data_IF_074920409299
#
_entry.id   IF_074920409299
#
_cell.length_a   1.000
_cell.length_b   1.000
_cell.length_c   1.000
_cell.angle_alpha   90.00
_cell.angle_beta   90.00
_cell.angle_gamma   90.00
#
_symmetry.space_group_name_H-M   'P 1'
#
loop_
_entity.id
_entity.type
_entity.pdbx_description
1 polymer ?
#
# COMPACT_ATOMS: atom_id res chain seq x y z
N UNK A 1 33.82 -19.32 -8.26
CA UNK A 1 34.59 -20.16 -9.41
C UNK A 1 34.33 -18.67 -10.52
N UNK A 2 35.83 -18.27 -10.25
CA UNK A 2 36.48 -17.26 -11.26
C UNK A 2 36.20 -17.71 -12.62
N UNK A 3 35.14 -16.16 -13.27
CA UNK A 3 35.60 -17.07 -14.72
C UNK A 3 36.75 -15.28 -15.27
N UNK A 4 37.37 -15.20 -16.07
CA UNK A 4 38.06 -13.85 -16.43
C UNK A 4 37.41 -12.92 -17.03
N UNK A 5 37.31 -12.18 -16.81
CA UNK A 5 37.07 -10.66 -17.70
C UNK A 5 37.57 -11.08 -18.98
N UNK A 6 36.71 -9.98 -19.76
CA UNK A 6 37.23 -10.01 -21.61
C UNK A 6 38.43 -8.70 -21.35
N UNK A 7 39.60 -9.04 -22.29
CA UNK A 7 40.59 -8.10 -22.37
C UNK A 7 39.92 -6.77 -23.12
N UNK A 8 40.44 -5.15 -22.88
CA UNK A 8 39.96 -4.31 -23.70
C UNK A 8 40.72 -4.53 -25.40
N UNK A 9 39.77 -4.31 -26.41
CA UNK A 9 39.33 -4.10 -27.59
C UNK A 9 40.24 -2.57 -27.98
N UNK A 10 41.58 -2.46 -28.43
CA UNK A 10 42.20 -1.57 -29.16
C UNK A 10 41.83 -0.40 -28.94
N UNK A 11 42.52 1.00 -29.11
CA UNK A 11 42.02 2.01 -29.80
C UNK A 11 42.80 2.07 -30.67
N UNK A 12 41.92 2.35 -31.70
CA UNK A 12 42.56 2.72 -33.09
C UNK A 12 42.30 4.30 -33.03
N UNK A 13 43.29 5.06 -33.01
CA UNK A 13 43.26 6.46 -33.07
C UNK A 13 43.38 6.67 -34.64
N UNK A 14 42.37 6.40 -35.94
CA UNK A 14 42.99 7.41 -37.29
C UNK A 14 42.30 8.56 -37.55
N UNK A 15 42.63 9.28 -38.09
CA UNK A 15 42.06 10.70 -38.23
C UNK A 15 41.45 10.69 -39.23
N UNK A 16 39.95 9.65 -39.36
CA UNK A 16 39.22 10.01 -40.60
C UNK A 16 37.87 10.38 -40.22
N UNK A 17 37.58 11.89 -39.54
CA UNK A 17 36.23 11.99 -38.97
C UNK A 17 35.80 13.11 -40.53
N UNK A 18 35.58 12.11 -42.44
CA UNK A 18 35.07 12.98 -42.95
C UNK A 18 33.65 12.35 -43.47
N UNK A 19 32.81 13.03 -43.20
CA UNK A 19 31.27 12.93 -43.43
C UNK A 19 30.93 11.77 -43.68
N UNK A 20 29.76 11.43 -42.66
CA UNK A 20 28.58 10.73 -42.09
C UNK A 20 27.67 11.60 -43.08
N UNK A 21 26.93 11.34 -43.70
CA UNK A 21 26.27 11.40 -44.59
C UNK A 21 25.22 12.18 -43.61
N UNK A 22 24.78 14.02 -43.99
CA UNK A 22 24.12 14.75 -43.45
C UNK A 22 22.50 14.66 -43.98
N UNK A 23 21.61 14.76 -42.99
CA UNK A 23 20.26 15.50 -44.05
C UNK A 23 19.81 16.46 -43.83
N UNK A 24 18.74 17.11 -44.29
CA UNK A 24 17.95 18.12 -43.99
C UNK A 24 16.93 17.48 -43.52
N UNK A 25 16.81 17.73 -41.70
CA UNK A 25 15.19 17.08 -41.69
C UNK A 25 14.12 17.92 -42.20
N UNK A 26 13.21 17.55 -43.14
CA UNK A 26 11.59 18.24 -42.79
C UNK A 26 10.15 17.76 -42.08
N UNK A 27 10.45 16.39 -41.62
CA UNK A 27 9.58 15.56 -40.65
C UNK A 27 9.58 14.88 -40.00
N UNK A 28 9.12 14.51 -39.67
CA UNK A 28 9.28 13.14 -38.81
C UNK A 28 8.04 12.40 -39.31
N UNK A 29 8.17 10.53 -39.29
CA UNK A 29 6.93 9.99 -39.57
C UNK A 29 7.12 8.97 -38.45
N UNK A 30 5.74 8.88 -37.11
CA UNK A 30 6.15 8.59 -35.84
C UNK A 30 5.36 7.07 -36.52
N UNK A 31 5.65 6.20 -36.06
CA UNK A 31 4.97 4.35 -36.04
C UNK A 31 4.94 3.84 -34.64
N UNK A 32 3.94 3.06 -34.56
CA UNK A 32 4.30 1.89 -33.13
C UNK A 32 3.42 2.92 -31.53
N UNK A 33 3.55 4.70 -32.13
CA UNK A 33 3.07 4.80 -30.93
C UNK A 33 1.28 4.80 -30.58
N UNK A 34 0.82 3.95 -29.88
CA UNK A 34 -0.40 3.93 -29.45
C UNK A 34 -0.97 4.86 -27.78
N UNK A 35 0.10 4.84 -27.36
CA UNK A 35 -0.07 5.81 -25.61
C UNK A 35 -0.50 7.05 -26.15
N UNK A 36 0.27 7.49 -27.03
CA UNK A 36 0.65 9.12 -27.59
C UNK A 36 0.14 9.17 -28.94
N UNK A 37 -0.45 10.44 -29.22
CA UNK A 37 -0.80 11.11 -30.73
C UNK A 37 0.46 11.09 -31.32
N UNK A 38 1.04 11.17 -32.54
CA UNK A 38 1.97 11.65 -33.25
C UNK A 38 2.66 12.92 -33.13
N UNK A 39 1.19 13.79 -32.99
CA UNK A 39 1.55 15.41 -32.64
C UNK A 39 2.30 15.73 -31.53
N UNK A 40 2.24 15.10 -30.42
CA UNK A 40 2.49 15.26 -29.12
C UNK A 40 4.47 14.74 -29.09
N UNK A 41 4.59 13.75 -29.58
CA UNK A 41 5.71 13.12 -29.99
C UNK A 41 6.64 13.90 -30.92
N UNK A 42 5.75 14.39 -32.21
CA UNK A 42 6.83 15.53 -33.15
C UNK A 42 7.24 16.23 -32.50
N UNK A 43 6.30 17.11 -31.50
CA UNK A 43 6.56 18.08 -30.90
C UNK A 43 7.93 18.46 -29.99
N UNK A 44 8.18 17.14 -29.46
CA UNK A 44 9.28 16.85 -28.92
C UNK A 44 10.77 17.16 -29.72
N UNK A 45 10.32 17.02 -30.96
CA UNK A 45 11.65 17.16 -31.95
C UNK A 45 11.60 18.19 -32.89
N UNK A 46 10.80 18.95 -32.72
CA UNK A 46 10.27 20.63 -33.26
C UNK A 46 11.50 21.14 -33.65
N UNK A 47 12.28 21.14 -32.52
CA UNK A 47 14.14 22.15 -32.50
C UNK A 47 14.76 21.38 -33.79
N UNK A 48 14.75 20.03 -34.14
CA UNK A 48 14.93 19.09 -35.43
C UNK A 48 14.56 19.76 -36.31
N UNK A 49 13.59 20.13 -36.78
CA UNK A 49 12.77 20.50 -37.87
C UNK A 49 13.68 21.44 -38.83
N UNK A 50 14.06 21.80 -40.26
CA UNK A 50 14.57 22.52 -40.78
C UNK A 50 16.38 22.73 -40.43
N UNK A 51 16.72 21.85 -39.57
CA UNK A 51 17.97 22.07 -39.13
C UNK A 51 18.67 20.46 -40.20
N UNK A 52 19.96 20.66 -39.86
CA UNK A 52 21.11 19.45 -40.65
C UNK A 52 21.48 18.62 -39.59
N UNK A 53 20.71 17.24 -39.70
CA UNK A 53 21.36 16.41 -38.51
C UNK A 53 21.92 14.54 -39.03
N UNK A 54 22.82 14.36 -38.69
CA UNK A 54 23.65 13.27 -38.75
C UNK A 54 22.53 12.04 -38.30
N UNK A 55 23.68 10.83 -38.38
CA UNK A 55 22.84 9.63 -37.92
C UNK A 55 22.87 9.79 -36.25
N UNK A 56 24.29 10.58 -35.97
CA UNK A 56 24.16 10.15 -34.13
C UNK A 56 22.60 11.15 -33.59
N UNK A 57 22.61 12.69 -34.69
CA UNK A 57 21.89 13.87 -34.16
C UNK A 57 20.35 12.39 -34.49
N UNK A 58 19.90 11.95 -35.35
CA UNK A 58 18.95 10.86 -35.45
C UNK A 58 18.34 10.25 -34.26
N UNK A 59 19.56 9.45 -33.88
CA UNK A 59 19.58 8.55 -32.75
C UNK A 59 19.00 9.10 -31.75
N UNK A 60 19.71 10.49 -31.55
CA UNK A 60 19.17 11.35 -30.11
C UNK A 60 17.85 11.92 -29.97
N UNK A 61 17.17 11.83 -31.21
CA UNK A 61 15.91 12.05 -31.90
C UNK A 61 14.61 10.97 -31.06
N UNK A 62 15.44 10.14 -31.60
CA UNK A 62 14.56 8.62 -31.31
C UNK A 62 14.93 8.51 -29.39
N UNK A 63 16.10 8.64 -29.12
CA UNK A 63 16.49 8.84 -27.59
C UNK A 63 15.33 9.57 -26.56
N UNK A 64 15.06 10.75 -27.32
CA UNK A 64 14.13 11.44 -26.55
C UNK A 64 13.04 10.96 -26.58
N UNK A 65 12.82 10.76 -27.70
CA UNK A 65 11.14 9.77 -27.63
C UNK A 65 11.31 9.11 -26.20
N UNK A 66 11.95 7.88 -26.62
CA UNK A 66 12.58 6.97 -25.27
C UNK A 66 12.55 7.49 -24.02
N UNK A 67 13.11 8.50 -23.60
CA UNK A 67 12.98 9.18 -22.64
C UNK A 67 11.80 9.68 -21.79
N UNK A 68 10.99 10.11 -22.70
CA UNK A 68 9.92 10.54 -22.51
C UNK A 68 8.45 9.94 -21.92
N UNK A 69 8.78 8.63 -22.72
CA UNK A 69 8.12 7.25 -22.69
C UNK A 69 8.53 7.13 -21.49
N UNK A 70 9.59 6.72 -20.79
CA UNK A 70 10.43 6.33 -19.73
C UNK A 70 9.85 6.99 -18.18
N UNK A 71 10.12 8.67 -19.02
CA UNK A 71 9.73 9.20 -17.39
C UNK A 71 8.09 9.25 -16.92
N UNK A 72 7.23 9.02 -17.93
CA UNK A 72 5.76 8.51 -17.75
C UNK A 72 5.51 7.16 -17.28
N UNK A 73 6.41 6.79 -16.99
CA UNK A 73 6.72 5.35 -16.43
C UNK A 73 6.36 3.70 -17.71
N UNK A 74 6.25 4.10 -18.70
CA UNK A 74 6.50 3.28 -19.60
C UNK A 74 8.17 2.66 -19.73
N UNK A 75 8.65 2.14 -18.58
CA UNK A 75 10.29 1.46 -18.71
C UNK A 75 10.21 0.57 -19.75
N UNK A 76 9.08 -0.07 -20.63
CA UNK A 76 10.20 -1.04 -21.61
C UNK A 76 9.95 -0.53 -22.72
N UNK A 77 9.42 0.93 -23.31
CA UNK A 77 9.24 1.76 -24.45
C UNK A 77 10.34 2.16 -24.55
N UNK A 78 10.66 1.61 -26.08
CA UNK A 78 11.93 1.92 -26.97
C UNK A 78 11.47 2.94 -28.26
N UNK A 79 12.04 3.95 -28.69
CA UNK A 79 12.06 4.53 -30.23
C UNK A 79 13.03 4.22 -30.37
N UNK A 80 13.47 3.70 -31.97
CA UNK A 80 14.28 3.12 -32.75
C UNK A 80 13.83 3.43 -34.44
N UNK A 81 15.44 4.47 -35.25
CA UNK A 81 15.40 4.26 -36.19
C UNK A 81 15.94 3.40 -36.93
N UNK A 82 14.53 2.74 -37.71
CA UNK A 82 14.57 1.66 -38.56
C UNK A 82 15.76 1.78 -39.94
N UNK A 83 16.11 1.08 -40.29
CA UNK A 83 17.06 1.06 -41.50
C UNK A 83 16.10 1.78 -42.76
N UNK A 84 16.40 2.87 -43.64
CA UNK A 84 15.67 3.18 -44.59
C UNK A 84 16.12 4.46 -45.22
N UNK A 85 15.82 4.53 -46.63
CA UNK A 85 16.17 5.57 -47.44
C UNK A 85 15.27 6.91 -46.91
N UNK A 86 16.05 8.30 -46.99
CA UNK A 86 15.34 9.05 -46.63
C UNK A 86 15.08 10.10 -47.57
N UNK A 87 13.68 9.90 -48.02
CA UNK A 87 12.86 10.73 -49.08
C UNK A 87 12.58 11.84 -48.16
N UNK A 88 12.52 13.12 -49.43
CA UNK A 88 12.08 14.48 -48.76
C UNK A 88 12.07 14.86 -47.48
N UNK A 89 13.32 14.43 -47.13
CA UNK A 89 13.58 14.95 -45.59
C UNK A 89 13.01 14.47 -44.47
N UNK A 90 12.13 13.31 -44.77
CA UNK A 90 10.82 13.17 -43.91
C UNK A 90 12.03 11.71 -43.15
N UNK A 91 11.93 11.78 -41.90
CA UNK A 91 12.32 10.43 -40.99
C UNK A 91 11.54 9.99 -40.15
N UNK A 92 11.72 8.71 -40.54
CA UNK A 92 10.58 7.95 -40.02
C UNK A 92 10.99 7.23 -38.77
N UNK A 93 10.68 7.74 -37.42
CA UNK A 93 11.40 6.45 -36.43
C UNK A 93 10.29 5.56 -35.96
N UNK A 94 10.40 4.24 -35.47
CA UNK A 94 9.30 3.56 -34.69
C UNK A 94 9.74 3.36 -33.27
N UNK A 95 8.21 3.36 -32.82
CA UNK A 95 8.56 3.07 -31.33
C UNK A 95 7.60 1.59 -31.19
N UNK A 96 8.04 0.72 -29.71
CA UNK A 96 7.87 -0.30 -29.39
C UNK A 96 7.72 -0.14 -28.05
N UNK A 97 6.41 -0.13 -27.56
CA UNK A 97 5.81 0.42 -26.08
C UNK A 97 6.29 -0.62 -25.34
N UNK A 98 6.18 -1.95 -25.46
CA UNK A 98 6.39 -3.24 -24.95
C UNK A 98 4.93 -3.44 -23.84
N UNK A 99 4.08 -4.21 -24.27
CA UNK A 99 3.08 -4.47 -24.05
C UNK A 99 3.30 -5.84 -23.37
N UNK A 100 2.01 -6.24 -22.52
CA UNK A 100 1.76 -7.42 -21.63
C UNK A 100 1.91 -8.42 -22.69
N UNK A 101 2.33 -9.35 -22.53
CA UNK A 101 1.83 -10.91 -23.54
C UNK A 101 1.06 -11.89 -21.92
N UNK A 102 1.94 -13.16 -21.88
CA UNK A 102 1.27 -13.30 -20.93
C UNK A 102 1.51 -13.34 -19.59
N UNK A 103 0.69 -13.43 -18.67
CA UNK A 103 0.63 -13.01 -17.36
C UNK A 103 0.29 -14.40 -16.23
N UNK A 104 1.75 -14.65 -15.87
CA UNK A 104 1.47 -16.40 -15.15
C UNK A 104 1.66 -16.22 -14.05
N UNK A 105 0.79 -16.78 -13.26
CA UNK A 105 1.02 -16.87 -11.46
C UNK A 105 1.24 -18.37 -11.54
N UNK A 106 2.49 -18.46 -10.77
CA UNK A 106 3.53 -19.66 -10.22
C UNK A 106 2.83 -19.69 -8.99
N UNK A 107 2.08 -20.25 -8.52
CA UNK A 107 1.97 -20.33 -6.63
C UNK A 107 2.19 -21.53 -5.98
N UNK A 108 3.02 -21.12 -4.90
CA UNK A 108 3.44 -21.77 -4.03
C UNK A 108 2.97 -21.95 -2.62
N UNK A 109 2.40 -20.79 -2.66
CA UNK A 109 1.85 -20.06 -1.29
C UNK A 109 0.35 -21.07 -0.56
N UNK A 110 0.52 -20.98 0.55
CA UNK A 110 -1.04 -21.69 1.12
C UNK A 110 -2.25 -20.57 0.90
N UNK A 111 -2.21 -19.51 0.16
CA UNK A 111 -3.46 -19.05 -0.10
C UNK A 111 -3.79 -19.34 -1.91
N UNK A 112 -5.14 -19.99 -1.90
CA UNK A 112 -5.46 -20.19 -3.42
C UNK A 112 -5.11 -19.02 -4.17
N UNK A 113 -5.52 -19.39 -5.46
CA UNK A 113 -5.36 -18.89 -6.77
C UNK A 113 -6.62 -17.37 -7.05
N UNK A 114 -7.84 -18.10 -6.86
CA UNK A 114 -8.52 -17.60 -6.54
C UNK A 114 -8.64 -15.85 -5.82
N UNK A 115 -7.72 -16.04 -4.74
CA UNK A 115 -7.26 -15.00 -3.99
C UNK A 115 -6.59 -13.73 -4.75
N UNK A 116 -5.85 -14.15 -5.34
CA UNK A 116 -4.21 -14.00 -6.23
C UNK A 116 -4.37 -13.03 -7.46
N UNK A 117 -5.30 -14.04 -8.42
CA UNK A 117 -5.73 -13.66 -9.39
C UNK A 117 -6.27 -12.47 -9.42
N UNK A 118 -7.26 -12.01 -8.70
CA UNK A 118 -7.97 -10.98 -9.01
C UNK A 118 -7.00 -9.49 -8.97
N UNK A 119 -6.13 -9.40 -8.44
CA UNK A 119 -5.25 -8.28 -8.06
C UNK A 119 -3.88 -8.71 -9.30
N UNK A 120 -3.87 -9.17 -10.19
CA UNK A 120 -3.19 -9.61 -11.01
C UNK A 120 -3.99 -8.98 -12.60
N UNK A 121 -5.21 -9.26 -12.33
CA UNK A 121 -6.23 -8.92 -13.49
C UNK A 121 -6.56 -7.59 -13.52
N UNK A 122 -5.94 -6.57 -12.72
CA UNK A 122 -5.93 -4.90 -13.16
C UNK A 122 -4.67 -4.64 -13.96
N UNK A 123 -3.90 -5.77 -14.71
CA UNK A 123 -3.23 -5.71 -15.45
C UNK A 123 -3.65 -6.24 -16.58
N UNK A 124 -4.00 -5.42 -17.67
CA UNK A 124 -4.46 -5.98 -18.74
C UNK A 124 -4.19 -6.26 -19.81
N UNK A 125 -4.27 -7.63 -20.35
CA UNK A 125 -3.43 -8.23 -21.76
C UNK A 125 -3.13 -7.16 -22.49
N UNK A 126 -2.27 -7.51 -23.38
CA UNK A 126 -2.47 -6.03 -24.57
C UNK A 126 -1.87 -4.55 -24.45
N UNK A 127 -1.93 -4.44 -23.79
CA UNK A 127 -2.14 -2.95 -22.90
C UNK A 127 -0.15 -2.86 -22.68
N UNK A 128 0.53 -1.63 -22.76
CA UNK A 128 1.43 -1.19 -22.55
C UNK A 128 2.13 -1.43 -20.93
N UNK A 129 3.21 -2.01 -21.11
CA UNK A 129 3.29 -2.32 -19.01
C UNK A 129 3.95 -1.02 -18.78
N UNK A 130 3.11 0.05 -17.95
CA UNK A 130 3.11 0.91 -16.83
C UNK A 130 3.69 0.25 -15.91
N UNK A 131 5.09 0.86 -15.25
CA UNK A 131 5.77 0.63 -14.06
C UNK A 131 4.84 0.59 -12.79
N UNK A 132 4.23 1.89 -12.80
CA UNK A 132 3.60 2.19 -11.28
C UNK A 132 2.21 1.01 -11.16
N UNK A 133 1.73 0.66 -12.58
CA UNK A 133 0.55 -0.61 -12.44
C UNK A 133 1.31 -1.96 -12.02
N UNK A 134 2.15 -2.65 -13.00
CA UNK A 134 2.84 -3.72 -11.99
C UNK A 134 3.27 -3.22 -10.70
N UNK A 135 4.08 -2.69 -10.31
CA UNK A 135 4.58 -2.27 -8.95
C UNK A 135 3.36 -2.51 -8.06
N UNK A 136 2.16 -2.09 -8.05
CA UNK A 136 1.06 -1.86 -7.55
C UNK A 136 0.20 -3.42 -7.32
N UNK A 137 0.24 -4.40 -8.44
CA UNK A 137 0.22 -5.47 -8.37
C UNK A 137 0.50 -6.36 -7.69
N UNK A 138 2.00 -6.25 -7.87
CA UNK A 138 2.61 -7.03 -7.04
C UNK A 138 2.82 -6.27 -5.74
N UNK A 139 2.99 -5.05 -4.87
CA UNK A 139 2.95 -4.85 -3.80
C UNK A 139 1.45 -5.14 -3.67
N UNK A 140 0.57 -5.32 -3.55
CA UNK A 140 -0.89 -5.59 -3.18
C UNK A 140 -0.97 -7.21 -3.06
N UNK A 141 0.27 -7.79 -3.55
CA UNK A 141 0.07 -9.48 -3.85
C UNK A 141 0.97 -9.64 -2.65
N UNK A 142 1.53 -8.92 -2.55
CA UNK A 142 2.54 -8.75 -0.96
C UNK A 142 2.21 -8.24 0.37
N UNK A 143 0.75 -7.73 -0.24
CA UNK A 143 -0.12 -6.96 1.25
C UNK A 143 -0.93 -7.98 1.86
N UNK A 144 -1.05 -9.60 0.88
CA UNK A 144 -1.87 -10.61 1.43
C UNK A 144 -1.06 -11.22 2.24
N UNK A 145 -1.61 -11.36 3.54
CA UNK A 145 -0.99 -12.33 4.60
C UNK A 145 -0.30 -13.98 4.24
N UNK A 146 0.79 -14.25 4.42
CA UNK A 146 1.19 -15.21 3.91
C UNK A 146 1.74 -15.67 2.81
N UNK A 147 1.90 -14.64 2.01
CA UNK A 147 2.33 -14.52 0.79
C UNK A 147 3.59 -13.82 0.26
N UNK A 148 4.61 -13.94 -0.29
CA UNK A 148 5.85 -13.39 -0.48
C UNK A 148 5.67 -13.75 -2.54
N UNK A 149 5.49 -12.20 -2.71
CA UNK A 149 5.31 -12.43 -4.45
C UNK A 149 6.42 -11.96 -4.87
N UNK A 150 6.93 -12.14 -5.98
CA UNK A 150 7.99 -11.81 -6.92
C UNK A 150 7.52 -11.41 -8.41
N UNK A 151 7.52 -10.51 -8.84
CA UNK A 151 7.32 -10.57 -10.75
C UNK A 151 8.83 -10.36 -11.27
N UNK A 152 8.87 -11.31 -12.47
CA UNK A 152 10.09 -11.28 -13.26
C UNK A 152 9.34 -10.94 -14.42
N UNK A 153 9.89 -9.87 -15.59
CA UNK A 153 9.47 -9.80 -16.78
C UNK A 153 10.57 -10.53 -17.61
N UNK A 154 10.11 -11.29 -19.21
CA UNK A 154 10.39 -11.86 -19.84
C UNK A 154 10.04 -11.69 -21.77
N UNK A 155 11.27 -11.84 -22.51
CA UNK A 155 10.82 -11.42 -23.87
C UNK A 155 9.57 -12.37 -24.01
N UNK A 156 8.48 -11.74 -24.63
CA UNK A 156 7.21 -12.69 -24.84
C UNK A 156 7.57 -13.69 -26.17
N UNK A 157 6.33 -13.87 -27.14
CA UNK A 157 5.77 -14.74 -27.91
C UNK A 157 6.02 -13.86 -29.23
N UNK A 158 5.71 -12.89 -29.21
CA UNK A 158 5.51 -11.51 -30.23
C UNK A 158 6.41 -10.47 -29.79
N UNK A 159 6.92 -9.88 -31.24
CA UNK A 159 7.73 -9.06 -31.12
C UNK A 159 7.64 -7.76 -30.20
N UNK A 160 7.98 -6.72 -29.18
CA UNK A 160 7.18 -6.18 -28.63
C UNK A 160 6.05 -6.22 -27.36
N UNK A 161 6.29 -7.87 -27.20
CA UNK A 161 4.89 -8.35 -26.04
C UNK A 161 6.02 -8.31 -25.06
N UNK A 162 6.16 -8.89 -23.67
CA UNK A 162 6.80 -8.95 -22.42
C UNK A 162 5.85 -9.58 -21.45
N UNK A 163 6.00 -11.12 -21.26
CA UNK A 163 4.94 -11.99 -20.30
C UNK A 163 5.81 -11.72 -18.86
N UNK A 164 4.97 -11.44 -18.20
CA UNK A 164 5.10 -11.35 -16.82
C UNK A 164 5.25 -12.79 -16.06
N UNK A 165 5.83 -13.62 -15.54
CA UNK A 165 6.03 -14.55 -14.26
C UNK A 165 5.55 -13.77 -12.70
N UNK A 166 5.03 -14.13 -12.11
CA UNK A 166 4.69 -14.04 -11.01
C UNK A 166 4.81 -15.46 -10.07
N UNK A 167 5.87 -15.45 -9.27
CA UNK A 167 6.15 -16.79 -8.22
C UNK A 167 5.32 -15.89 -7.13
N UNK A 168 4.79 -16.46 -6.61
CA UNK A 168 3.82 -16.40 -5.06
C UNK A 168 4.36 -17.38 -4.34
N UNK A 169 5.48 -17.51 -3.31
CA UNK A 169 5.94 -18.48 -2.41
C UNK A 169 5.22 -17.97 -1.04
N UNK A 170 5.55 -19.19 -0.46
CA UNK A 170 5.19 -19.27 1.25
C UNK A 170 5.55 -18.10 2.23
N UNK A 171 4.85 -17.51 2.46
CA UNK A 171 4.83 -16.52 3.63
C UNK A 171 5.29 -17.37 5.20
N UNK A 172 5.53 -16.63 6.03
CA UNK A 172 5.48 -16.83 7.74
C UNK A 172 3.87 -17.65 7.67
N UNK A 173 3.79 -18.25 7.98
CA UNK A 173 2.32 -19.23 8.63
C UNK A 173 1.51 -18.50 9.71
N UNK A 174 2.66 -17.94 10.72
CA UNK A 174 2.34 -17.56 12.19
C UNK A 174 3.18 -16.39 12.41
N UNK A 175 2.98 -15.43 12.61
CA UNK A 175 3.97 -14.20 13.49
C UNK A 175 3.51 -13.76 14.81
N UNK A 176 3.89 -13.44 15.54
CA UNK A 176 3.95 -12.77 16.87
C UNK A 176 4.74 -12.08 17.09
N UNK A 177 4.53 -11.36 18.89
CA UNK A 177 5.31 -11.16 19.94
C UNK A 177 4.60 -11.13 21.12
N UNK A 178 6.17 -11.14 22.08
CA UNK A 178 5.71 -11.44 23.62
C UNK A 178 6.24 -9.93 23.95
N UNK A 179 5.10 -8.91 24.66
CA UNK A 179 5.70 -7.70 25.18
C UNK A 179 5.60 -8.04 26.63
N UNK A 180 6.64 -7.24 27.39
CA UNK A 180 6.25 -6.91 28.87
C UNK A 180 7.05 -5.08 28.92
N UNK A 181 6.10 -4.51 29.73
CA UNK A 181 6.37 -3.11 29.86
C UNK A 181 6.00 -2.63 31.09
N UNK A 182 6.03 -1.34 31.71
CA UNK A 182 5.49 -0.71 32.52
C UNK A 182 4.79 0.42 32.33
N UNK A 183 3.60 0.02 31.19
CA UNK A 183 2.83 1.51 30.60
C UNK A 183 1.60 1.37 30.90
N UNK A 184 1.37 0.59 32.35
CA UNK A 184 -0.07 0.06 32.70
C UNK A 184 -0.64 0.96 33.99
N UNK A 185 -2.22 1.15 33.98
CA UNK A 185 -2.54 2.23 34.66
C UNK A 185 -2.31 2.07 36.28
N UNK A 186 -2.24 2.73 37.11
CA UNK A 186 -1.70 3.15 38.49
C UNK A 186 -2.80 2.22 39.37
N UNK A 187 -3.95 2.45 38.95
CA UNK A 187 -5.02 1.86 39.70
C UNK A 187 -5.10 0.46 39.26
N UNK A 188 -4.80 -0.08 38.22
CA UNK A 188 -5.08 -1.17 37.17
C UNK A 188 -3.69 -2.20 37.08
N UNK A 189 -2.89 -2.19 37.21
CA UNK A 189 -1.18 -2.58 37.56
C UNK A 189 -0.90 -2.04 36.16
N UNK A 190 0.36 -1.61 37.11
CA UNK A 190 1.56 -0.85 35.97
C UNK A 190 2.57 -1.65 35.24
N UNK A 191 2.87 -3.02 35.58
CA UNK A 191 3.22 -3.94 34.81
C UNK A 191 2.72 -4.92 33.93
N UNK A 192 2.75 -4.78 32.43
CA UNK A 192 2.28 -5.77 31.45
C UNK A 192 2.53 -6.50 30.64
N UNK A 193 2.13 -7.99 30.64
CA UNK A 193 2.51 -8.67 29.93
C UNK A 193 1.66 -9.10 28.76
N UNK A 194 2.16 -8.60 27.53
CA UNK A 194 1.45 -8.79 26.39
C UNK A 194 1.41 -10.21 25.35
N UNK A 195 0.39 -11.13 25.10
CA UNK A 195 1.09 -11.81 23.80
C UNK A 195 0.08 -11.56 22.36
N UNK A 196 1.09 -11.39 21.29
CA UNK A 196 0.46 -11.23 19.85
C UNK A 196 0.47 -12.17 19.12
N UNK A 197 -0.55 -12.82 18.59
CA UNK A 197 0.14 -13.92 17.18
C UNK A 197 -1.42 -13.27 15.84
N UNK A 198 -0.70 -13.73 14.98
CA UNK A 198 -1.54 -13.50 13.43
C UNK A 198 -1.26 -15.36 12.79
N UNK A 199 -2.01 -15.40 12.29
CA UNK A 199 -2.25 -16.66 11.48
C UNK A 199 -2.80 -16.62 10.23
N UNK A 200 -2.03 -16.46 9.24
CA UNK A 200 -2.09 -15.94 8.33
C UNK A 200 -2.23 -17.14 7.22
N UNK A 201 -3.54 -16.77 6.46
CA UNK A 201 -4.50 -17.24 5.56
C UNK A 201 -4.89 -19.44 6.27
N UNK A 202 -5.08 -18.97 6.60
CA UNK A 202 -5.57 -20.56 7.66
C UNK A 202 -6.54 -21.28 6.65
N UNK A 203 -7.92 -20.51 5.99
CA UNK A 203 -8.60 -21.25 4.85
C UNK A 203 -8.28 -20.97 3.65
N UNK A 204 -7.21 -20.43 3.59
CA UNK A 204 -6.21 -20.47 1.84
C UNK A 204 -7.17 -19.46 1.57
N UNK A 205 -7.60 -18.31 1.70
CA UNK A 205 -8.46 -17.27 1.20
C UNK A 205 -7.87 -15.98 1.34
N UNK A 206 -6.65 -16.47 1.85
CA UNK A 206 -5.71 -14.24 1.68
C UNK A 206 -6.26 -14.02 3.39
N UNK A 207 -6.94 -14.75 3.83
CA UNK A 207 -7.49 -14.92 5.38
C UNK A 207 -6.77 -14.43 6.49
N UNK A 208 -6.95 -13.62 7.44
CA UNK A 208 -5.94 -13.70 8.93
C UNK A 208 -6.97 -13.60 9.92
N UNK A 209 -6.13 -14.49 10.60
CA UNK A 209 -6.86 -14.64 11.88
C UNK A 209 -5.84 -14.19 13.24
N UNK A 210 -6.21 -12.63 13.91
CA UNK A 210 -5.62 -11.83 14.78
C UNK A 210 -5.83 -12.49 16.13
N UNK A 211 -4.87 -12.67 17.35
CA UNK A 211 -5.48 -12.80 18.77
C UNK A 211 -4.48 -11.46 19.81
N UNK A 212 -4.85 -11.10 20.84
CA UNK A 212 -4.05 -9.83 21.57
C UNK A 212 -4.42 -10.72 22.90
N UNK A 213 -3.80 -11.30 24.09
CA UNK A 213 -4.03 -11.28 25.15
C UNK A 213 -3.18 -10.35 25.71
N UNK A 214 -3.62 -9.39 27.13
CA UNK A 214 -2.86 -8.95 27.69
C UNK A 214 -3.05 -8.98 29.42
N UNK A 215 -1.82 -9.36 29.97
CA UNK A 215 -2.44 -9.46 32.22
C UNK A 215 -1.68 -8.36 32.61
N UNK A 216 -2.46 -7.77 33.44
CA UNK A 216 -1.05 -6.75 34.66
C UNK A 216 -0.69 -7.47 35.47
N UNK A 217 0.51 -7.14 36.41
CA UNK A 217 0.79 -7.74 38.25
C UNK A 217 -0.73 -7.50 39.02
N UNK A 218 -1.86 -6.80 38.13
CA UNK A 218 -3.21 -7.15 39.01
C UNK A 218 -4.33 -7.49 38.34
N UNK A 219 -5.24 -6.97 38.66
CA UNK A 219 -6.33 -8.17 38.13
C UNK A 219 -6.74 -7.61 36.68
N UNK A 220 -5.88 -6.50 35.62
CA UNK A 220 -6.73 -6.75 34.20
C UNK A 220 -6.17 -7.77 33.12
N UNK A 221 -6.96 -8.24 32.30
CA UNK A 221 -7.02 -8.73 31.81
C UNK A 221 -7.79 -8.45 30.44
N UNK A 222 -6.99 -8.55 29.20
CA UNK A 222 -7.65 -8.18 27.90
C UNK A 222 -7.86 -9.37 27.08
N UNK A 223 -8.36 -9.41 26.00
CA UNK A 223 -8.43 -10.17 25.16
C UNK A 223 -8.90 -10.11 23.81
N UNK A 224 -8.23 -9.68 22.93
CA UNK A 224 -8.67 -9.46 21.38
C UNK A 224 -8.78 -11.19 20.59
N UNK A 225 -9.80 -11.25 19.32
CA UNK A 225 -9.70 -11.75 18.18
C UNK A 225 -10.21 -10.71 17.36
N UNK A 226 -9.75 -11.10 16.26
CA UNK A 226 -10.14 -10.63 14.58
C UNK A 226 -9.74 -11.20 13.74
N UNK A 227 -11.32 -11.82 12.86
CA UNK A 227 -10.44 -12.52 11.64
C UNK A 227 -11.46 -11.51 10.44
N UNK A 228 -10.05 -11.82 9.45
CA UNK A 228 -10.62 -10.68 8.39
C UNK A 228 -10.11 -11.83 6.76
N UNK A 229 -10.79 -11.12 5.64
CA UNK A 229 -10.79 -11.81 4.26
C UNK A 229 -10.66 -10.72 3.41
N UNK A 230 -10.26 -11.21 2.11
CA UNK A 230 -10.21 -10.30 1.07
C UNK A 230 -11.40 -10.86 0.43
N UNK A 231 -12.53 -9.97 -0.30
CA UNK A 231 -13.78 -10.11 -1.21
C UNK A 231 -13.71 -9.54 -2.24
N UNK A 232 -14.18 -10.18 -3.70
CA UNK A 232 -13.97 -9.31 -4.14
C UNK A 232 -12.90 -8.84 -5.68
N UNK A 233 -12.97 -8.33 -6.47
CA UNK A 233 -12.08 -8.02 -7.44
C UNK A 233 -11.08 -7.56 -7.10
N UNK A 234 -11.26 -6.10 -6.40
CA UNK A 234 -10.91 -5.59 -5.54
C UNK A 234 -9.88 -5.54 -4.46
N UNK A 235 -10.21 -6.68 -4.34
CA UNK A 235 -9.74 -7.79 -2.55
C UNK A 235 -9.64 -6.61 -1.40
N UNK A 236 -11.19 -6.11 -1.32
CA UNK A 236 -11.30 -5.48 -0.27
C UNK A 236 -11.64 -6.50 0.79
N UNK A 237 -11.20 -6.03 2.28
CA UNK A 237 -10.24 -6.62 3.16
C UNK A 237 -11.99 -6.22 4.74
N UNK A 238 -12.90 -7.28 4.22
CA UNK A 238 -14.08 -7.78 5.27
C UNK A 238 -13.44 -8.42 6.81
N UNK A 239 -13.46 -7.56 7.96
CA UNK A 239 -13.27 -8.05 9.10
C UNK A 239 -14.55 -8.02 9.94
N UNK A 240 -14.10 -9.20 10.69
CA UNK A 240 -14.80 -9.23 12.74
C UNK A 240 -14.14 -8.94 13.98
N UNK A 241 -14.51 -8.63 14.49
CA UNK A 241 -13.38 -8.57 15.77
C UNK A 241 -14.27 -8.66 16.87
N UNK A 242 -13.75 -9.41 18.02
CA UNK A 242 -14.19 -8.85 19.38
C UNK A 242 -13.24 -8.74 20.06
N UNK A 243 -13.42 -7.92 21.92
CA UNK A 243 -12.72 -7.66 22.53
C UNK A 243 -13.30 -7.49 24.06
N UNK A 244 -12.73 -8.71 24.95
CA UNK A 244 -13.11 -8.21 26.54
C UNK A 244 -11.90 -7.79 27.29
N UNK A 245 -11.95 -6.81 28.15
CA UNK A 245 -11.45 -6.36 29.54
C UNK A 245 -12.26 -6.33 30.85
N UNK A 246 -11.45 -7.00 31.55
CA UNK A 246 -12.04 -6.87 32.75
C UNK A 246 -10.98 -5.93 34.00
N UNK A 247 -11.57 -5.33 34.44
CA UNK A 247 -10.37 -4.50 35.74
C UNK A 247 -11.24 -4.49 36.91
N UNK A 248 -10.11 -4.40 37.75
CA UNK A 248 -10.40 -3.61 39.27
C UNK A 248 -9.36 -2.95 39.77
N UNK A 249 -10.28 -1.83 40.30
CA UNK A 249 -9.24 -0.25 40.92
C UNK A 249 -8.85 -0.88 41.97
N UNK A 250 -7.85 -0.88 42.21
CA UNK A 250 -6.95 -0.99 43.73
C UNK A 250 -6.43 0.66 43.82
N UNK A 251 -5.33 0.47 44.96
CA UNK A 251 -5.19 1.36 46.13
C UNK A 251 -5.83 2.10 46.57
N UNK A 252 -6.38 3.71 46.51
CA UNK A 252 -7.95 4.68 47.01
C UNK A 252 -8.85 4.05 47.02
N UNK A 253 -8.89 3.31 45.78
CA UNK A 253 -10.53 2.94 45.27
C UNK A 253 -10.73 1.42 45.71
N UNK A 254 -9.57 0.55 46.50
CA UNK A 254 -9.65 -0.77 47.25
C UNK A 254 -11.14 -0.50 48.06
N UNK A 255 -11.09 0.54 48.94
CA UNK A 255 -12.51 0.47 49.53
C UNK A 255 -14.09 0.40 48.66
N UNK A 256 -13.79 1.11 47.62
CA UNK A 256 -15.08 1.04 46.78
C UNK A 256 -15.41 -0.48 46.53
N UNK A 257 -14.31 -0.98 46.38
CA UNK A 257 -14.58 -2.88 45.65
C UNK A 257 -15.07 -2.16 44.04
N UNK A 258 -14.19 -1.01 43.20
CA UNK A 258 -14.79 -0.97 42.19
C UNK A 258 -14.16 -1.68 40.87
N UNK A 259 -15.05 -2.55 40.47
CA UNK A 259 -14.72 -3.13 39.16
C UNK A 259 -15.18 -3.14 37.93
N UNK A 260 -14.70 -3.50 36.68
CA UNK A 260 -15.49 -3.11 35.31
C UNK A 260 -14.86 -4.31 34.56
N UNK A 261 -16.24 -4.19 33.25
CA UNK A 261 -15.71 -4.96 32.24
C UNK A 261 -16.08 -3.94 30.79
N UNK A 262 -15.23 -3.97 29.44
CA UNK A 262 -15.49 -3.56 28.67
C UNK A 262 -15.84 -4.80 27.57
N UNK A 263 -16.43 -4.24 26.76
CA UNK A 263 -16.67 -5.34 25.82
C UNK A 263 -16.89 -5.14 24.34
N UNK A 264 -16.37 -5.16 23.44
CA UNK A 264 -16.40 -4.68 21.84
C UNK A 264 -16.75 -5.58 20.69
N UNK A 265 -17.72 -5.98 20.38
CA UNK A 265 -17.82 -6.38 18.68
C UNK A 265 -17.43 -5.40 17.89
N UNK A 266 -16.99 -6.19 16.55
CA UNK A 266 -16.68 -5.00 15.32
C UNK A 266 -16.76 -5.67 14.44
N UNK A 267 -17.71 -4.85 12.97
CA UNK A 267 -17.36 -4.95 11.61
C UNK A 267 -16.28 -4.28 11.12
N UNK A 268 -15.90 -4.60 10.39
CA UNK A 268 -14.77 -3.93 9.58
C UNK A 268 -14.82 -4.26 7.80
N UNK A 269 -14.76 -3.17 6.67
CA UNK A 269 -14.57 -2.82 5.65
C UNK A 269 -13.01 -1.89 5.65
N UNK A 270 -12.01 -2.50 4.57
CA UNK A 270 -11.12 -2.10 4.70
C UNK A 270 -10.55 -2.21 2.96
N UNK A 271 -10.24 -0.82 2.21
CA UNK A 271 -9.93 -0.73 0.94
C UNK A 271 -8.70 0.00 0.92
N UNK A 272 -7.71 -0.49 0.34
CA UNK A 272 -6.47 0.08 -0.62
C UNK A 272 -6.36 0.58 -1.85
N UNK A 273 -6.78 2.01 -1.27
CA UNK A 273 -7.34 2.97 -2.54
C UNK A 273 -5.47 3.02 -4.14
N UNK A 274 -4.54 3.60 -2.96
CA UNK A 274 -3.31 3.42 -3.76
C UNK A 274 -2.21 3.14 -2.96
N UNK A 275 -1.13 2.33 -3.24
CA UNK A 275 -0.47 1.87 -3.09
C UNK A 275 0.88 1.44 -4.11
N UNK A 276 1.93 2.19 -3.78
CA UNK A 276 3.02 2.28 -4.09
C UNK A 276 3.94 2.35 -3.41
N UNK A 277 5.48 2.33 -3.89
CA UNK A 277 6.50 2.43 -2.69
C UNK A 277 6.67 3.51 -2.07
N UNK A 278 6.42 4.56 -2.77
CA UNK A 278 6.35 6.01 -2.33
C UNK A 278 5.23 6.34 -1.62
N UNK A 279 4.28 5.87 -2.10
CA UNK A 279 2.72 6.09 -1.92
C UNK A 279 1.63 5.71 -1.35
N UNK A 280 1.14 5.65 -0.39
CA UNK A 280 -0.27 4.58 0.27
C UNK A 280 -1.41 5.35 1.37
N UNK A 281 -2.14 5.14 0.35
CA UNK A 281 -3.49 5.42 0.82
C UNK A 281 -4.91 4.20 1.17
N UNK A 282 -5.26 4.39 2.37
CA UNK A 282 -6.31 3.21 2.65
C UNK A 282 -7.66 4.00 3.16
N UNK A 283 -8.78 3.29 2.85
CA UNK A 283 -9.88 4.01 3.11
C UNK A 283 -10.50 2.78 3.91
N UNK A 284 -11.01 3.19 5.30
CA UNK A 284 -11.77 1.83 6.15
C UNK A 284 -13.20 2.22 6.22
N UNK A 285 -14.05 1.87 6.44
CA UNK A 285 -15.49 1.93 6.70
C UNK A 285 -15.39 0.52 8.73
N UNK A 286 -16.27 1.13 9.54
CA UNK A 286 -15.93 0.69 10.44
C UNK A 286 -17.50 0.82 11.75
N UNK A 287 -17.95 -0.01 11.80
CA UNK A 287 -19.29 -0.67 13.07
C UNK A 287 -18.61 -0.88 14.41
N UNK A 288 -18.63 -0.32 15.31
CA UNK A 288 -18.04 -1.03 16.74
C UNK A 288 -19.41 -1.03 17.48
N UNK A 289 -20.12 -2.03 18.40
CA UNK A 289 -20.82 -1.94 19.61
C UNK A 289 -19.85 -2.64 20.59
N UNK A 290 -19.75 -1.54 21.88
CA UNK A 290 -19.28 -1.72 22.80
C UNK A 290 -20.15 -1.34 24.00
N UNK A 291 -20.25 -2.66 25.19
CA UNK A 291 -20.72 -2.56 26.52
C UNK A 291 -20.09 -2.44 27.29
N UNK A 292 -20.34 -1.32 27.84
CA UNK A 292 -19.71 -1.07 29.54
C UNK A 292 -20.19 -1.29 31.07
N UNK A 293 -19.58 -2.16 31.84
CA UNK A 293 -20.27 -2.04 33.15
C UNK A 293 -19.02 -1.72 33.65
N UNK A 294 -19.45 -0.90 35.15
CA UNK A 294 -19.26 -0.81 35.98
C UNK A 294 -19.34 -1.32 37.47
N UNK A 295 -19.47 -2.00 38.49
CA UNK A 295 -19.94 -2.16 39.77
C UNK A 295 -19.03 -1.66 40.67
N UNK A 296 -19.69 -1.09 41.43
CA UNK A 296 -19.26 -0.36 43.26
C UNK A 296 -19.64 -1.29 44.05
N UNK A 297 -19.40 -2.41 44.26
CA UNK A 297 -20.12 -3.26 45.35
C UNK A 297 -19.72 -2.61 46.80
N UNK A 298 -19.08 -1.54 47.05
CA UNK A 298 -19.32 -1.02 48.49
C UNK A 298 -20.68 -0.82 48.91
N UNK A 299 -21.41 0.08 47.58
CA UNK A 299 -22.67 0.79 47.47
C UNK A 299 -23.49 0.16 46.65
N UNK A 300 -23.91 -1.40 46.50
CA UNK A 300 -24.68 -1.66 45.33
C UNK A 300 -24.75 -1.24 44.28
N UNK A 301 -24.20 -0.56 43.84
CA UNK A 301 -24.27 0.22 42.31
C UNK A 301 -23.82 -0.42 41.17
N UNK A 302 -24.57 -0.79 40.00
CA UNK A 302 -23.74 -0.93 38.42
C UNK A 302 -24.66 0.20 37.55
N UNK A 303 -23.54 -0.04 37.00
CA UNK A 303 -23.60 1.16 35.97
C UNK A 303 -23.58 0.24 34.73
N UNK A 304 -24.47 0.62 33.62
CA UNK A 304 -24.23 -0.08 32.41
C UNK A 304 -24.39 0.93 31.12
N UNK A 305 -23.72 1.23 30.44
CA UNK A 305 -23.75 1.75 29.23
C UNK A 305 -23.33 0.92 27.54
N UNK A 306 -24.24 0.97 27.01
CA UNK A 306 -24.14 0.78 25.49
C UNK A 306 -23.60 2.06 23.99
N UNK A 307 -23.02 1.54 23.50
CA UNK A 307 -22.24 2.71 22.45
C UNK A 307 -22.10 1.90 21.33
N UNK A 308 -23.14 2.31 20.38
CA UNK A 308 -22.78 1.96 18.75
C UNK A 308 -22.49 3.17 17.82
N UNK A 309 -21.53 2.92 17.03
CA UNK A 309 -20.26 3.72 16.62
C UNK A 309 -20.32 3.47 15.04
N UNK A 310 -20.21 4.04 14.34
CA UNK A 310 -20.02 4.09 12.56
C UNK A 310 -18.86 4.99 13.06
N UNK A 311 -17.46 4.82 12.79
CA UNK A 311 -16.38 5.85 11.52
C UNK A 311 -16.27 5.14 10.38
N UNK A 312 -16.12 6.00 9.25
CA UNK A 312 -15.23 5.97 8.20
C UNK A 312 -14.11 7.06 8.66
N UNK A 313 -12.89 6.49 7.85
CA UNK A 313 -12.01 7.51 8.49
C UNK A 313 -10.67 6.60 6.54
N UNK A 314 -9.49 7.97 6.69
CA UNK A 314 -8.63 7.62 5.54
C UNK A 314 -7.15 8.01 6.02
N UNK A 315 -6.61 7.05 5.91
CA UNK A 315 -5.21 6.87 6.18
C UNK A 315 -3.98 7.30 4.78
N UNK A 316 -2.97 7.90 4.92
CA UNK A 316 -2.10 8.12 4.29
C UNK A 316 -0.91 8.23 4.63
N UNK A 317 0.15 7.42 3.87
CA UNK A 317 1.51 7.50 3.95
C UNK A 317 2.29 7.99 2.41
N UNK A 318 3.38 8.85 2.68
CA UNK A 318 4.03 9.48 1.28
C UNK A 318 5.37 9.51 1.66
N UNK A 319 6.40 9.02 1.06
CA UNK A 319 7.61 9.59 0.96
C UNK A 319 7.92 10.72 0.25
N UNK A 320 8.37 11.69 0.62
CA UNK A 320 9.69 12.76 -0.54
C UNK A 320 10.91 12.85 -0.07
N UNK A 321 11.64 13.40 -1.16
CA UNK A 321 12.71 13.52 -1.02
C UNK A 321 13.02 15.18 -0.64
N UNK A 322 12.17 15.88 0.08
CA UNK A 322 12.39 17.54 0.18
C UNK A 322 13.76 17.10 1.09
N UNK A 323 14.29 17.93 1.27
CA UNK A 323 15.18 18.51 2.71
C UNK A 323 15.54 17.37 3.73
N UNK A 324 16.69 15.97 2.45
CA UNK A 324 17.22 14.87 2.80
C UNK A 324 15.99 13.59 2.93
N UNK A 325 14.86 13.89 2.70
CA UNK A 325 14.05 12.65 2.40
C UNK A 325 13.11 12.59 3.88
N UNK A 326 11.88 12.57 3.69
CA UNK A 326 10.88 12.00 4.89
C UNK A 326 9.97 11.40 4.59
N UNK A 327 9.42 10.67 5.75
CA UNK A 327 8.00 9.79 5.50
C UNK A 327 6.90 10.76 6.26
N UNK A 328 6.45 11.25 5.74
CA UNK A 328 5.03 11.20 6.03
C UNK A 328 3.71 10.43 6.22
N UNK A 329 2.94 10.94 7.49
CA UNK A 329 1.60 10.15 7.85
C UNK A 329 0.16 11.08 7.90
N UNK A 330 -0.41 11.05 7.26
CA UNK A 330 -1.56 11.30 7.67
C UNK A 330 -3.27 10.69 8.05
N UNK A 331 -4.00 10.51 8.74
CA UNK A 331 -5.00 9.99 9.47
C UNK A 331 -6.11 10.97 9.72
N UNK A 332 -7.45 10.91 8.56
CA UNK A 332 -8.93 11.61 9.09
C UNK A 332 -9.73 10.59 9.58
N UNK A 333 -10.63 10.83 11.02
CA UNK A 333 -11.82 9.90 10.77
C UNK A 333 -12.66 10.77 11.30
N UNK A 334 -13.96 10.43 10.73
CA UNK A 334 -15.48 11.26 10.98
C UNK A 334 -15.65 10.00 11.62
N UNK A 335 -16.66 10.31 12.77
CA UNK A 335 -17.34 8.81 13.18
C UNK A 335 -18.92 9.85 14.32
N UNK A 336 -19.74 8.92 14.22
CA UNK A 336 -21.23 9.00 14.27
C UNK A 336 -21.23 8.05 15.52
N UNK A 337 -22.00 8.36 16.25
CA UNK A 337 -22.29 7.35 17.76
C UNK A 337 -23.58 7.65 18.05
N UNK A 338 -24.40 6.93 19.24
CA UNK A 338 -25.23 6.58 20.46
C UNK A 338 -24.74 5.91 21.56
N UNK A 339 -24.73 7.05 22.16
CA UNK A 339 -24.96 6.41 23.97
C UNK A 339 -26.36 5.99 24.36
N UNK A 340 -26.06 5.04 25.37
CA UNK A 340 -27.44 4.49 25.83
C UNK A 340 -27.34 3.90 27.22
N UNK A 341 -27.79 4.16 28.25
CA UNK A 341 -28.03 3.83 29.35
C UNK A 341 -28.64 2.40 29.76
N UNK A 342 -28.15 1.85 30.97
CA UNK A 342 -28.90 0.31 31.30
C UNK A 342 -29.88 0.41 31.66
N UNK A 343 -30.24 1.32 32.56
CA UNK A 343 -31.50 1.93 33.40
C UNK A 343 -31.94 3.19 33.38
N UNK A 344 -33.44 3.35 33.95
CA UNK A 344 -34.09 4.58 34.14
C UNK A 344 -33.11 5.24 34.95
N UNK A 345 -32.78 4.81 36.29
CA UNK A 345 -32.33 6.00 37.32
C UNK A 345 -30.92 6.86 36.69
N UNK A 346 -29.68 5.94 36.02
CA UNK A 346 -28.55 6.42 35.58
C UNK A 346 -29.08 7.46 34.03
N UNK A 347 -30.45 6.88 33.42
CA UNK A 347 -30.56 7.87 32.72
C UNK A 347 -31.37 9.50 33.23
N UNK A 348 -31.70 9.26 34.19
CA UNK A 348 -31.70 10.52 35.21
C UNK A 348 -30.31 11.42 35.76
N UNK A 349 -29.74 10.58 36.44
CA UNK A 349 -28.80 11.22 37.18
C UNK A 349 -27.83 11.76 35.79
N UNK A 350 -27.52 10.93 34.70
CA UNK A 350 -26.96 11.68 33.71
C UNK A 350 -27.87 12.90 32.76
N UNK A 351 -29.21 12.80 32.95
CA UNK A 351 -29.50 14.18 32.57
C UNK A 351 -29.80 15.58 33.25
N UNK A 352 -29.40 15.64 34.60
CA UNK A 352 -28.81 16.62 35.34
C UNK A 352 -27.55 16.79 35.96
N UNK A 353 -26.48 15.60 35.56
CA UNK A 353 -25.08 15.94 36.01
C UNK A 353 -24.31 15.85 34.37
N UNK A 354 -24.38 15.31 33.66
CA UNK A 354 -23.23 14.54 33.02
C UNK A 354 -23.89 15.28 31.12
N UNK A 355 -25.12 14.82 30.78
CA UNK A 355 -25.76 15.19 29.54
C UNK A 355 -25.05 14.48 28.44
N UNK A 356 -24.60 13.59 29.21
CA UNK A 356 -24.03 12.18 27.75
C UNK A 356 -24.37 11.38 26.88
N UNK A 357 -25.50 11.61 27.60
CA UNK A 357 -26.34 9.98 26.61
C UNK A 357 -27.08 10.64 25.44
N UNK A 358 -27.10 9.76 24.63
CA UNK A 358 -27.83 10.26 22.89
C UNK A 358 -26.88 10.50 22.27
N UNK A 359 -26.57 10.72 20.85
CA UNK A 359 -26.11 10.89 19.92
C UNK A 359 -25.04 12.10 19.68
N UNK A 360 -23.97 11.47 19.09
CA UNK A 360 -22.38 12.18 19.19
C UNK A 360 -21.60 12.11 17.82
N UNK A 361 -21.09 13.28 17.82
CA UNK A 361 -20.07 13.05 16.81
C UNK A 361 -19.00 12.92 17.14
N UNK A 362 -17.29 12.83 16.54
CA UNK A 362 -15.96 12.41 16.79
C UNK A 362 -15.37 13.15 15.32
N UNK A 363 -14.46 13.75 15.52
CA UNK A 363 -13.65 14.33 13.99
C UNK A 363 -12.05 14.12 14.99
N UNK A 364 -11.61 12.59 14.02
CA UNK A 364 -10.02 13.26 14.85
C UNK A 364 -9.35 13.06 13.74
N UNK A 365 -8.50 13.95 13.77
CA UNK A 365 -7.08 14.17 12.59
C UNK A 365 -5.97 13.98 13.23
N UNK A 366 -5.14 13.14 12.73
CA UNK A 366 -3.72 13.13 12.85
C UNK A 366 -2.46 13.43 11.65
N UNK A 367 -1.41 14.32 11.89
CA UNK A 367 -0.55 14.07 11.16
C UNK A 367 1.11 14.06 11.68
N UNK A 368 1.95 13.68 10.50
CA UNK A 368 3.10 13.44 11.32
C UNK A 368 3.53 13.54 10.15
N UNK A 369 5.06 13.87 10.24
CA UNK A 369 6.66 14.03 8.72
C UNK A 369 7.64 13.37 10.16
N UNK A 370 8.17 12.37 9.68
CA UNK A 370 9.69 11.71 10.19
C UNK A 370 10.73 12.57 9.22
N UNK A 371 11.78 13.34 9.57
CA UNK A 371 12.49 13.96 8.26
C UNK A 371 13.93 13.48 9.21
N UNK A 372 14.81 13.34 7.93
CA UNK A 372 16.23 12.66 8.03
C UNK A 372 16.96 14.60 8.50
N UNK A 373 17.83 15.05 8.55
CA UNK A 373 18.78 15.96 9.27
C UNK A 373 19.80 15.89 8.58
N UNK A 374 20.87 14.69 9.09
CA UNK A 374 21.72 14.39 8.83
C UNK A 374 22.34 13.30 9.19
N UNK A 375 23.56 12.80 8.86
CA UNK A 375 24.04 11.77 9.21
C UNK A 375 22.99 10.17 9.97
N UNK A 376 22.76 9.83 10.61
CA UNK A 376 21.93 8.82 11.50
C UNK A 376 20.35 9.72 12.61
N UNK A 377 20.85 10.83 12.51
CA UNK A 377 19.59 11.45 12.86
C UNK A 377 18.26 12.12 11.98
N UNK A 378 17.46 12.23 12.53
CA UNK A 378 15.62 12.41 11.95
C UNK A 378 15.32 13.09 13.37
N UNK A 379 14.20 13.90 12.75
CA UNK A 379 13.30 15.36 13.74
C UNK A 379 11.65 14.36 12.60
#
# INVERSE_FOLDING_TARGET
>A
MNLPGPEPAGVNTGPDAARAGTVIVRGFVLGGNAIYDAATLQALLADLIGSEQDLDGLRAAAARISAHYRRDGYLLARAYLPVQQVQDGMIRIQVVEGVYGQIVLNNASRTRDAALTPLLAALPDGQAVHGGDLESALLRLNDMPGVIARGTLRAGATPGATDLIVNAEPGPWIAGSIDADNYGGLYTGEYRLSLAASLNSPLALGDQFDMRLLSSDRTQRYYHLDYSAPVGPWSTRVGVGASNMRYELGREFTELQAHGRAQNSNVSLRQTVLRSRDANVQASLQYEHKRLRDDYDAFDLSRVQRIGLWTAALSAGVTDTLFGGASNGGYLAVSRGNLRFGDDTQRRDDRQVKHSGGGFGVVSLSLSRLQRTGGPFQV
#
